data_IF_987044375894
#
_entry.id   IF_987044375894
#
_cell.length_a   1.000
_cell.length_b   1.000
_cell.length_c   1.000
_cell.angle_alpha   90.00
_cell.angle_beta   90.00
_cell.angle_gamma   90.00
#
_symmetry.space_group_name_H-M   'P 1'
#
loop_
_entity.id
_entity.type
_entity.pdbx_description
1 polymer ?
#
# COMPACT_ATOMS: atom_id res chain seq x y z
N UNK A 1 10.84 -7.31 21.87
CA UNK A 1 9.96 -7.44 20.41
C UNK A 1 9.63 -6.21 20.27
N UNK A 2 10.08 -5.50 18.62
CA UNK A 2 9.38 -5.03 18.53
C UNK A 2 7.83 -5.15 17.76
N UNK A 3 7.06 -4.55 18.79
CA UNK A 3 5.96 -4.06 18.34
C UNK A 3 5.06 -4.50 16.74
N UNK A 4 5.32 -5.09 16.33
CA UNK A 4 4.92 -5.27 14.69
C UNK A 4 3.90 -3.92 14.63
N UNK A 5 4.56 -2.98 13.77
CA UNK A 5 3.73 -1.69 13.58
C UNK A 5 3.10 -1.72 12.58
N UNK A 6 1.55 -2.22 13.44
CA UNK A 6 0.62 -1.49 12.42
C UNK A 6 0.16 -1.14 11.42
N UNK A 7 1.29 -0.12 11.15
CA UNK A 7 1.48 0.30 9.31
C UNK A 7 1.91 -0.18 8.53
N UNK A 8 3.43 -1.19 9.12
CA UNK A 8 3.92 -1.85 8.35
C UNK A 8 3.09 -3.44 7.73
N UNK A 9 2.31 -3.75 8.85
CA UNK A 9 1.58 -4.90 8.65
C UNK A 9 0.45 -4.43 7.63
N UNK A 10 0.14 -3.39 7.79
CA UNK A 10 -1.31 -2.90 6.43
C UNK A 10 -0.51 -2.63 5.05
N UNK A 11 0.82 -2.12 5.51
CA UNK A 11 1.13 -2.04 4.05
C UNK A 11 2.24 -3.31 3.63
N UNK A 12 2.28 -4.62 3.58
CA UNK A 12 2.81 -5.62 3.58
C UNK A 12 1.45 -6.58 3.16
N UNK A 13 -0.05 -6.26 3.86
CA UNK A 13 -1.31 -6.99 3.03
C UNK A 13 -1.34 -5.92 2.21
N UNK A 14 -1.27 -5.50 1.83
CA UNK A 14 -1.67 -4.34 0.60
C UNK A 14 -0.64 -4.70 -0.76
N UNK A 15 0.56 -4.68 -0.48
CA UNK A 15 1.40 -5.49 -1.27
C UNK A 15 1.10 -7.16 -1.63
N UNK A 16 0.60 -8.02 -0.78
CA UNK A 16 0.49 -9.24 -1.09
C UNK A 16 -0.93 -9.14 -1.81
N UNK A 17 -2.57 -8.15 -1.09
CA UNK A 17 -3.36 -8.21 -2.01
C UNK A 17 -3.01 -7.57 -3.92
N UNK A 18 -2.09 -6.77 -4.01
CA UNK A 18 -1.69 -6.46 -5.15
C UNK A 18 -1.05 -7.56 -6.43
N UNK A 19 -0.17 -8.46 -5.49
CA UNK A 19 -0.05 -9.44 -6.08
C UNK A 19 -0.97 -10.42 -6.15
N UNK A 20 -1.65 -10.55 -5.46
CA UNK A 20 -2.74 -11.64 -5.69
C UNK A 20 -3.57 -11.23 -6.61
N UNK A 21 -3.93 -9.96 -6.83
CA UNK A 21 -4.87 -9.42 -8.62
C UNK A 21 -4.17 -10.07 -9.35
N UNK A 22 -2.80 -9.64 -9.27
CA UNK A 22 -1.83 -9.74 -10.52
C UNK A 22 -1.27 -11.11 -11.03
N UNK A 23 -1.23 -12.09 -10.09
CA UNK A 23 -1.38 -13.62 -10.30
C UNK A 23 -2.56 -14.47 -11.12
N UNK A 24 -3.74 -14.18 -10.25
CA UNK A 24 -5.02 -14.71 -10.17
C UNK A 24 -5.98 -14.39 -11.19
N UNK A 25 -5.61 -13.26 -11.49
CA UNK A 25 -7.11 -12.23 -12.45
C UNK A 25 -6.51 -12.89 -13.85
N UNK A 26 -7.14 -13.53 -14.14
CA UNK A 26 -6.95 -13.93 -15.30
C UNK A 26 -7.64 -12.65 -16.97
N UNK A 27 -8.83 -12.55 -16.26
CA UNK A 27 -9.99 -11.52 -17.08
C UNK A 27 -9.37 -10.11 -16.93
N UNK A 28 -8.99 -9.37 -18.18
CA UNK A 28 -8.59 -7.74 -18.70
C UNK A 28 -9.49 -7.12 -17.32
N UNK A 29 -11.32 -7.51 -17.49
CA UNK A 29 -12.05 -6.70 -17.17
C UNK A 29 -12.38 -6.32 -15.59
N UNK A 30 -12.11 -7.76 -15.36
CA UNK A 30 -12.11 -8.28 -13.52
C UNK A 30 -10.81 -7.39 -13.20
N UNK A 31 -9.92 -7.71 -14.04
CA UNK A 31 -8.63 -7.15 -13.29
C UNK A 31 -8.19 -5.88 -13.54
N UNK A 32 -9.32 -4.99 -14.23
CA UNK A 32 -9.28 -3.79 -14.19
C UNK A 32 -9.77 -3.20 -12.72
N UNK A 33 -11.18 -3.71 -12.80
CA UNK A 33 -11.55 -3.45 -11.80
C UNK A 33 -11.45 -3.73 -10.38
N UNK A 34 -10.91 -4.64 -9.96
CA UNK A 34 -9.99 -5.55 -8.46
C UNK A 34 -9.07 -4.08 -8.77
N UNK A 35 -8.22 -3.73 -9.44
CA UNK A 35 -6.96 -3.11 -9.57
C UNK A 35 -7.50 -1.47 -9.38
N UNK A 36 -8.52 -1.25 -9.85
CA UNK A 36 -9.49 -0.03 -9.67
C UNK A 36 -9.56 0.71 -8.40
N UNK A 37 -10.47 -0.51 -7.61
CA UNK A 37 -10.61 -0.85 -6.10
C UNK A 37 -9.61 -0.71 -5.07
N UNK A 38 -8.02 -1.67 -5.75
CA UNK A 38 -6.90 -1.63 -4.85
C UNK A 38 -6.46 -0.08 -4.95
N UNK A 39 -6.39 0.53 -6.27
CA UNK A 39 -6.09 1.96 -6.25
C UNK A 39 -6.60 2.98 -5.02
N UNK A 40 -7.82 3.21 -5.08
CA UNK A 40 -8.81 4.03 -4.06
C UNK A 40 -8.52 3.69 -2.98
N UNK A 41 -7.88 2.37 -2.33
CA UNK A 41 -7.54 1.71 -1.39
C UNK A 41 -6.04 2.51 -0.85
N UNK A 42 -5.48 1.95 -1.56
CA UNK A 42 -4.42 2.13 -1.48
C UNK A 42 -3.76 3.57 -1.45
N UNK A 43 -4.51 4.55 -2.10
CA UNK A 43 -3.89 6.18 -2.16
C UNK A 43 -4.27 6.52 -1.02
N UNK A 44 -5.11 6.09 -0.28
CA UNK A 44 -5.63 6.76 1.33
C UNK A 44 -4.17 6.83 2.37
N UNK A 45 -3.76 4.97 1.94
CA UNK A 45 -2.58 4.39 3.21
C UNK A 45 -0.99 5.32 2.74
N UNK A 46 -0.82 5.11 1.48
CA UNK A 46 -0.10 6.08 0.73
C UNK A 46 0.42 7.69 0.96
N UNK A 47 -0.96 8.06 0.87
CA UNK A 47 -0.64 9.61 0.93
C UNK A 47 -0.33 9.75 2.54
N UNK A 48 -0.82 9.41 3.38
CA UNK A 48 -0.80 9.49 4.84
C UNK A 48 0.84 9.07 5.19
N UNK A 49 1.51 7.76 4.56
CA UNK A 49 2.91 7.55 4.65
C UNK A 49 3.72 8.40 4.12
N UNK A 50 3.67 8.86 3.00
CA UNK A 50 4.27 10.19 2.31
C UNK A 50 4.05 11.50 3.12
N UNK A 51 3.28 12.19 3.39
CA UNK A 51 3.40 13.13 3.95
C UNK A 51 3.77 12.91 5.61
N UNK A 52 3.75 11.89 6.17
CA UNK A 52 4.66 11.79 7.55
C UNK A 52 6.08 11.44 7.37
N UNK A 53 6.06 10.74 6.30
CA UNK A 53 7.68 10.96 5.61
C UNK A 53 8.25 12.42 5.25
N UNK A 54 7.64 13.42 4.21
CA UNK A 54 7.77 14.22 4.10
C UNK A 54 8.43 15.26 5.85
N UNK A 55 7.35 15.23 6.54
CA UNK A 55 7.14 15.75 7.46
C UNK A 55 8.61 15.58 8.34
N UNK A 56 8.91 14.59 8.78
CA UNK A 56 10.29 14.01 9.37
C UNK A 56 11.50 13.95 8.31
N UNK A 57 11.51 14.36 7.05
CA UNK A 57 12.34 13.65 6.09
C UNK A 57 14.16 14.54 6.29
N UNK A 58 13.85 15.91 6.96
CA UNK A 58 14.73 16.88 7.38
C UNK A 58 15.46 16.84 9.19
N UNK A 59 14.42 15.49 9.82
CA UNK A 59 15.10 15.45 10.82
C UNK A 59 15.32 13.68 10.67
N UNK A 60 14.95 12.98 9.59
CA UNK A 60 16.24 11.86 9.24
C UNK A 60 17.37 11.97 8.64
N UNK A 61 17.49 12.98 7.42
CA UNK A 61 18.90 13.16 6.95
C UNK A 61 19.64 13.86 7.50
N UNK A 62 19.58 14.40 8.82
CA UNK A 62 20.58 14.98 9.35
C UNK A 62 21.22 14.05 10.66
#
# INVERSE_FOLDING_TARGET
MLKQSNRLRKAYEYKESFREIYEKVKDKEEGRLKFTEWLENAKSIYTDVISTIRSHLDSICN
#
